data_IF_420039444644
#
_entry.id   IF_420039444644
#
_cell.length_a   1.000
_cell.length_b   1.000
_cell.length_c   1.000
_cell.angle_alpha   90.00
_cell.angle_beta   90.00
_cell.angle_gamma   90.00
#
_symmetry.space_group_name_H-M   'P 1'
#
loop_
_entity.id
_entity.type
_entity.pdbx_description
1 polymer ?
#
# COMPACT_ATOMS: atom_id res chain seq x y z
N UNK A 1 -9.23 -4.79 22.81
CA UNK A 1 -8.66 -4.97 21.16
C UNK A 1 -9.38 -6.15 21.09
N UNK A 2 -10.30 -6.91 19.67
CA UNK A 2 -10.86 -7.74 19.30
C UNK A 2 -9.77 -8.98 18.88
N UNK A 3 -10.19 -10.35 18.77
CA UNK A 3 -9.54 -11.32 18.48
C UNK A 3 -9.04 -11.29 17.13
N UNK A 4 -9.39 -10.96 16.04
CA UNK A 4 -9.34 -11.09 15.02
C UNK A 4 -8.36 -9.76 14.24
N UNK A 5 -8.45 -8.70 15.08
CA UNK A 5 -7.87 -7.68 15.07
C UNK A 5 -6.86 -7.72 15.41
N UNK A 6 -6.45 -8.16 16.88
CA UNK A 6 -4.88 -8.54 17.11
C UNK A 6 -4.43 -9.73 16.00
N UNK A 7 -4.54 -10.49 15.72
CA UNK A 7 -4.20 -11.38 14.76
C UNK A 7 -3.86 -10.93 13.53
N UNK A 8 -4.46 -9.97 12.88
CA UNK A 8 -3.96 -8.68 11.75
C UNK A 8 -3.39 -7.85 12.00
N UNK A 9 -3.36 -7.74 13.57
CA UNK A 9 -1.97 -6.13 13.75
C UNK A 9 -0.62 -7.61 14.12
N UNK A 10 -0.71 -8.64 14.64
CA UNK A 10 0.15 -9.38 14.44
C UNK A 10 0.97 -9.75 13.81
N UNK A 11 0.06 -10.61 12.28
CA UNK A 11 0.69 -10.25 10.63
C UNK A 11 1.46 -9.45 9.99
N UNK A 12 0.26 -8.22 10.47
CA UNK A 12 0.83 -6.94 9.57
C UNK A 12 2.48 -6.46 10.54
N UNK A 13 2.98 -6.40 11.53
CA UNK A 13 4.17 -6.31 12.14
C UNK A 13 4.82 -7.26 12.51
N UNK A 14 4.72 -8.16 12.42
CA UNK A 14 5.86 -9.79 11.97
C UNK A 14 5.07 -10.07 10.91
N UNK A 15 5.82 -9.67 9.53
CA UNK A 15 5.93 -10.38 8.43
C UNK A 15 6.26 -11.82 7.69
N UNK A 16 7.56 -11.75 8.30
CA UNK A 16 8.41 -12.79 8.57
C UNK A 16 8.04 -14.14 8.85
N UNK A 17 7.34 -13.96 9.97
CA UNK A 17 6.72 -15.28 10.76
C UNK A 17 5.69 -16.20 9.76
N UNK A 18 4.76 -14.99 9.34
CA UNK A 18 3.80 -15.68 8.31
C UNK A 18 3.83 -15.98 6.86
N UNK A 19 5.30 -15.96 6.20
CA UNK A 19 6.07 -16.50 5.07
C UNK A 19 6.53 -17.68 5.68
N UNK A 20 7.31 -17.96 6.95
CA UNK A 20 7.93 -18.96 7.37
C UNK A 20 6.73 -20.19 7.59
N UNK A 21 5.30 -19.60 8.02
CA UNK A 21 4.40 -20.57 8.97
C UNK A 21 3.81 -21.42 7.49
N UNK A 22 3.85 -20.76 6.47
CA UNK A 22 3.48 -20.87 4.99
C UNK A 22 4.42 -22.13 4.40
N UNK A 23 5.75 -21.76 4.37
CA UNK A 23 6.58 -22.59 4.27
C UNK A 23 6.52 -23.93 4.75
N UNK A 24 5.95 -23.99 6.06
CA UNK A 24 5.90 -24.87 7.00
C UNK A 24 5.04 -26.21 6.49
N UNK A 25 3.65 -24.79 6.50
CA UNK A 25 2.37 -26.12 6.26
C UNK A 25 2.11 -26.60 4.67
N UNK A 26 2.55 -25.78 3.82
CA UNK A 26 1.98 -26.04 2.59
C UNK A 26 3.72 -26.91 1.45
N UNK A 27 4.48 -26.86 2.09
CA UNK A 27 5.73 -26.84 0.98
C UNK A 27 5.77 -26.12 0.19
N UNK A 28 5.26 -24.57 0.14
CA UNK A 28 5.45 -23.93 -1.21
C UNK A 28 6.15 -22.94 -0.98
N UNK A 29 6.34 -22.35 -2.02
CA UNK A 29 7.49 -21.11 -2.11
C UNK A 29 6.63 -19.91 -2.17
N UNK A 30 7.69 -18.96 -1.94
CA UNK A 30 7.52 -17.66 -1.38
C UNK A 30 8.18 -16.64 -2.48
N UNK A 31 6.83 -16.04 -2.93
CA UNK A 31 7.18 -14.77 -3.97
C UNK A 31 7.57 -13.61 -3.41
N UNK A 32 8.51 -12.80 -2.71
CA UNK A 32 9.08 -11.52 -2.84
C UNK A 32 8.30 -10.50 -3.67
N UNK A 33 7.58 -9.16 -4.08
CA UNK A 33 6.91 -8.13 -4.89
C UNK A 33 7.13 -7.16 -3.87
N UNK A 34 7.42 -6.21 -4.90
CA UNK A 34 7.72 -5.02 -4.60
C UNK A 34 6.63 -4.12 -5.66
N UNK A 35 5.90 -2.93 -5.37
CA UNK A 35 4.88 -1.96 -5.96
C UNK A 35 3.81 -2.12 -6.52
N UNK A 36 2.93 -1.28 -6.45
CA UNK A 36 1.27 -1.76 -7.06
C UNK A 36 1.05 -2.24 -8.24
N UNK A 37 1.62 -2.08 -8.73
CA UNK A 37 1.19 -3.00 -9.70
C UNK A 37 1.61 -4.61 -10.04
N UNK A 38 1.81 -4.87 -9.12
CA UNK A 38 2.35 -6.22 -9.38
C UNK A 38 1.20 -7.78 -9.15
N UNK A 39 0.53 -8.15 -10.25
CA UNK A 39 -0.44 -9.30 -9.92
C UNK A 39 0.12 -10.63 -9.18
N UNK A 40 -0.66 -10.16 -8.12
CA UNK A 40 -0.29 -11.08 -7.27
C UNK A 40 -1.22 -12.33 -7.48
N UNK A 41 -2.26 -12.22 -7.96
CA UNK A 41 -3.43 -13.22 -9.23
C UNK A 41 -2.31 -14.34 -9.78
N UNK A 42 -1.70 -14.35 -10.59
CA UNK A 42 -0.63 -15.24 -10.68
C UNK A 42 0.24 -16.09 -9.56
N UNK A 43 1.00 -15.70 -8.79
CA UNK A 43 1.45 -16.00 -7.76
C UNK A 43 0.50 -17.11 -7.08
N UNK A 44 -0.79 -16.48 -6.67
CA UNK A 44 -1.75 -16.98 -6.15
C UNK A 44 -2.01 -18.78 -6.90
N UNK A 45 -2.19 -18.42 -8.03
CA UNK A 45 -2.79 -19.79 -9.14
C UNK A 45 -1.73 -20.77 -9.13
N UNK A 46 -0.37 -20.06 -8.67
CA UNK A 46 0.80 -21.16 -8.85
C UNK A 46 0.82 -21.74 -7.64
N UNK A 47 -0.29 -21.70 -6.78
CA UNK A 47 0.13 -22.11 -5.48
C UNK A 47 1.06 -21.63 -4.71
N UNK A 48 1.78 -20.59 -4.61
CA UNK A 48 2.89 -19.49 -4.43
C UNK A 48 2.42 -18.45 -3.37
N UNK A 49 3.22 -18.12 -2.09
CA UNK A 49 2.48 -17.05 -1.19
C UNK A 49 3.23 -15.72 -1.45
N UNK A 50 2.20 -14.52 -2.31
CA UNK A 50 2.64 -13.72 -2.46
C UNK A 50 3.10 -12.62 -1.16
N UNK A 51 4.14 -12.22 -1.41
CA UNK A 51 4.85 -11.49 0.08
C UNK A 51 5.48 -10.00 0.28
N UNK A 52 4.82 -8.99 0.27
CA UNK A 52 4.98 -8.10 -0.11
C UNK A 52 6.12 -6.89 1.04
N UNK A 53 7.15 -6.88 0.05
CA UNK A 53 8.43 -6.30 0.73
C UNK A 53 8.24 -4.87 1.12
N UNK A 54 8.71 -4.53 2.49
CA UNK A 54 8.83 -3.32 3.37
C UNK A 54 10.06 -3.25 4.01
N UNK A 55 10.09 -1.81 3.79
CA UNK A 55 11.15 -1.20 4.62
C UNK A 55 11.19 -1.49 6.28
N UNK A 56 11.92 -0.88 6.98
CA UNK A 56 11.77 -0.78 8.76
C UNK A 56 12.22 1.02 8.93
N UNK A 57 11.43 1.99 9.12
CA UNK A 57 11.44 2.89 9.87
C UNK A 57 12.79 3.09 10.76
N UNK A 58 13.33 4.13 10.87
CA UNK A 58 14.42 4.20 12.20
C UNK A 58 15.15 2.95 12.05
N UNK A 59 15.95 1.97 11.47
CA UNK A 59 16.14 1.37 11.22
C UNK A 59 17.69 1.71 10.01
N UNK A 60 18.93 1.57 10.02
CA UNK A 60 19.88 1.72 9.27
C UNK A 60 20.27 1.29 7.84
N UNK A 61 20.24 1.93 6.72
CA UNK A 61 20.28 1.58 5.31
C UNK A 61 21.44 1.26 5.13
N UNK A 62 22.20 1.12 5.29
CA UNK A 62 24.08 1.46 5.12
C UNK A 62 24.19 0.45 4.09
N UNK A 63 23.41 -0.95 3.93
CA UNK A 63 23.99 -1.95 2.66
C UNK A 63 23.16 -0.92 1.03
N UNK A 64 21.62 -0.32 1.52
CA UNK A 64 20.97 -0.15 0.31
C UNK A 64 21.67 1.27 -0.17
N UNK A 65 22.20 1.83 1.00
CA UNK A 65 23.10 3.32 0.42
C UNK A 65 24.04 3.27 -0.55
N UNK A 66 24.62 2.14 0.01
CA UNK A 66 26.08 1.52 -0.83
C UNK A 66 25.63 1.21 -2.62
N UNK A 67 24.62 0.61 -2.70
CA UNK A 67 24.28 -0.35 -3.91
C UNK A 67 23.11 1.37 -4.53
N UNK A 68 22.24 2.12 -3.66
CA UNK A 68 21.46 2.84 -4.66
C UNK A 68 21.66 3.72 -4.49
N UNK A 69 22.67 4.47 -3.51
CA UNK A 69 23.34 5.38 -3.53
C UNK A 69 22.30 6.14 -2.04
N UNK A 70 22.25 7.86 -1.70
CA UNK A 70 21.57 8.03 -0.88
C UNK A 70 20.07 8.88 -1.47
N UNK A 71 20.16 9.47 -2.67
CA UNK A 71 19.32 10.37 -3.37
C UNK A 71 18.82 9.41 -3.91
N UNK A 72 18.00 8.50 -3.56
CA UNK A 72 16.69 7.89 -3.57
C UNK A 72 16.19 7.39 -2.78
N UNK A 73 14.47 6.93 -2.44
CA UNK A 73 13.50 7.36 -1.66
C UNK A 73 14.32 6.07 -0.60
N UNK A 74 13.96 6.34 0.93
CA UNK A 74 14.60 5.23 1.64
C UNK A 74 13.86 4.56 1.82
N UNK A 75 12.73 4.28 1.71
CA UNK A 75 11.76 3.15 1.57
C UNK A 75 12.88 2.25 0.76
N UNK A 76 12.74 2.44 -0.69
CA UNK A 76 14.01 1.66 -1.31
C UNK A 76 15.35 0.94 -0.95
N UNK A 77 15.68 1.82 -0.24
CA UNK A 77 17.30 1.31 0.13
C UNK A 77 16.97 0.77 1.73
N UNK A 78 16.00 0.99 2.63
CA UNK A 78 15.44 0.08 3.35
C UNK A 78 14.97 -1.64 2.86
N UNK A 79 14.45 -1.68 2.06
CA UNK A 79 13.81 -2.87 1.54
C UNK A 79 15.44 -3.77 1.23
N UNK A 80 15.95 -2.59 0.09
CA UNK A 80 17.51 -3.09 -0.31
C UNK A 80 17.85 -4.15 0.90
N UNK A 81 18.14 -3.22 1.98
CA UNK A 81 19.15 -3.30 3.00
C UNK A 81 18.64 -4.66 4.01
N UNK A 82 16.99 -5.17 3.89
CA UNK A 82 16.60 -6.02 4.91
C UNK A 82 16.77 -7.43 3.77
N UNK A 83 17.03 -7.03 2.37
CA UNK A 83 16.36 -7.94 1.42
C UNK A 83 17.97 -8.76 1.42
N UNK A 84 19.22 -8.02 1.85
CA UNK A 84 20.63 -8.32 1.73
C UNK A 84 21.01 -8.67 2.96
N UNK A 85 19.98 -8.42 4.02
CA UNK A 85 20.57 -9.28 5.60
C UNK A 85 19.85 -10.53 6.14
N UNK A 86 18.62 -10.93 4.98
CA UNK A 86 17.80 -11.68 5.16
C UNK A 86 16.33 -12.11 5.93
N UNK A 87 16.03 -10.48 5.90
CA UNK A 87 14.96 -10.31 6.91
C UNK A 87 13.87 -10.83 6.35
N UNK A 88 13.73 -10.73 4.94
CA UNK A 88 12.29 -11.57 4.39
C UNK A 88 12.40 -13.11 4.34
N UNK A 89 13.11 -13.61 5.05
CA UNK A 89 13.52 -15.28 4.68
C UNK A 89 14.02 -15.74 3.41
N UNK A 90 13.98 -17.02 3.11
CA UNK A 90 14.20 -17.55 1.64
C UNK A 90 12.97 -17.28 0.79
N UNK A 91 13.29 -16.68 -0.36
CA UNK A 91 12.24 -16.17 -1.27
C UNK A 91 12.44 -17.13 -2.40
N UNK A 92 11.83 -17.59 -3.41
CA UNK A 92 11.92 -18.28 -4.70
C UNK A 92 11.74 -17.30 -5.92
N UNK A 93 11.82 -16.30 -5.83
CA UNK A 93 11.65 -15.42 -6.40
C UNK A 93 11.04 -13.61 -6.24
N UNK A 94 11.66 -12.66 -7.03
CA UNK A 94 11.26 -11.41 -6.52
C UNK A 94 10.77 -11.00 -8.13
N UNK A 95 9.61 -10.34 -7.59
CA UNK A 95 8.81 -9.44 -8.58
C UNK A 95 8.91 -7.78 -7.76
N UNK A 96 9.34 -7.11 -8.98
CA UNK A 96 9.28 -5.46 -9.42
C UNK A 96 8.62 -5.12 -10.18
N UNK A 97 7.61 -3.75 -9.66
CA UNK A 97 6.77 -3.48 -10.81
C UNK A 97 7.73 -1.79 -10.98
N UNK A 98 7.22 -1.31 -12.36
CA UNK A 98 7.77 0.17 -12.79
C UNK A 98 6.76 0.64 -12.31
N UNK A 99 6.30 0.97 -11.16
CA UNK A 99 5.77 1.62 -10.42
C UNK A 99 6.17 3.68 -9.71
N UNK A 100 6.95 3.52 -9.75
CA UNK A 100 8.27 4.38 -9.66
C UNK A 100 9.83 4.31 -10.07
N UNK A 101 10.00 5.42 -9.64
CA UNK A 101 11.40 5.49 -10.28
C UNK A 101 12.64 4.95 -9.11
N UNK A 102 12.21 4.49 -7.86
CA UNK A 102 12.71 3.90 -6.94
C UNK A 102 12.66 2.21 -7.43
N UNK A 103 11.01 2.16 -7.43
CA UNK A 103 11.11 0.33 -7.78
C UNK A 103 11.90 -0.07 -8.64
N UNK A 104 11.75 1.06 -9.95
CA UNK A 104 13.12 0.73 -10.89
C UNK A 104 14.35 0.51 -10.90
N UNK A 105 15.19 1.24 -10.12
CA UNK A 105 16.36 1.35 -9.59
C UNK A 105 16.48 0.08 -8.48
N UNK A 106 15.66 0.22 -7.86
CA UNK A 106 15.83 -1.55 -6.86
C UNK A 106 16.22 -2.91 -7.94
N UNK A 107 14.79 -2.99 -8.66
CA UNK A 107 15.01 -3.57 -9.98
C UNK A 107 16.72 -3.87 -10.60
N UNK A 108 16.95 -3.00 -10.99
CA UNK A 108 18.62 -2.96 -11.88
C UNK A 108 19.65 -3.57 -10.57
N UNK A 109 19.50 -2.58 -9.29
CA UNK A 109 20.52 -3.39 -8.69
C UNK A 109 20.28 -4.39 -8.49
N UNK A 110 18.92 -5.26 -7.86
CA UNK A 110 18.92 -6.77 -7.67
C UNK A 110 19.42 -7.42 -8.87
N UNK A 111 18.81 -6.72 -9.87
CA UNK A 111 19.08 -7.80 -11.17
C UNK A 111 21.20 -7.64 -11.64
N UNK A 112 21.73 -6.55 -11.45
CA UNK A 112 23.37 -6.29 -11.52
C UNK A 112 23.50 -7.10 -10.15
N UNK A 113 23.45 -7.21 -8.58
CA UNK A 113 23.71 -8.00 -7.77
C UNK A 113 24.06 -9.40 -7.95
N UNK A 114 22.74 -10.53 -8.50
CA UNK A 114 22.72 -10.81 -8.70
C UNK A 114 23.84 -11.55 -9.77
N UNK A 115 23.88 -10.70 -10.71
CA UNK A 115 24.08 -11.15 -12.08
C UNK A 115 26.21 -11.20 -11.54
N UNK A 116 26.34 -10.26 -10.81
CA UNK A 116 28.41 -10.44 -10.43
C UNK A 116 28.51 -10.51 -9.23
N UNK A 117 27.65 -10.97 -8.35
CA UNK A 117 27.95 -11.38 -6.55
C UNK A 117 26.99 -12.13 -6.35
N UNK A 118 27.11 -13.59 -6.84
CA UNK A 118 26.75 -14.80 -7.02
C UNK A 118 26.25 -15.24 -5.50
N UNK A 119 27.48 -14.81 -4.92
CA UNK A 119 27.99 -15.22 -3.38
C UNK A 119 26.10 -14.57 -2.03
N UNK A 120 25.87 -13.54 -2.61
CA UNK A 120 24.66 -13.13 -2.12
C UNK A 120 23.05 -14.15 -2.42
N UNK A 121 23.63 -14.69 -2.82
CA UNK A 121 22.75 -16.35 -3.46
C UNK A 121 21.22 -15.13 -3.96
N UNK A 122 20.89 -13.86 -3.91
CA UNK A 122 19.61 -13.31 -4.59
C UNK A 122 19.18 -14.22 -5.77
N UNK A 123 17.67 -14.73 -5.11
CA UNK A 123 16.77 -15.31 -5.77
C UNK A 123 16.55 -14.91 -7.36
N UNK A 124 15.93 -15.55 -8.64
CA UNK A 124 15.52 -14.56 -9.86
C UNK A 124 14.75 -13.54 -9.15
N UNK A 125 14.82 -12.38 -10.57
CA UNK A 125 13.92 -11.23 -10.37
C UNK A 125 13.35 -10.94 -11.61
N UNK A 126 12.00 -10.48 -11.65
CA UNK A 126 11.39 -10.19 -12.84
C UNK A 126 11.24 -8.44 -12.31
N UNK A 127 11.02 -7.87 -13.63
CA UNK A 127 10.09 -6.33 -13.71
C UNK A 127 8.94 -7.05 -14.33
N UNK A 128 7.88 -5.94 -13.92
CA UNK A 128 6.53 -5.63 -14.54
C UNK A 128 6.68 -4.61 -14.88
N UNK A 129 5.76 -4.56 -16.07
CA UNK A 129 5.51 -3.23 -16.63
C UNK A 129 4.38 -2.68 -17.20
N UNK A 130 3.21 -2.45 -16.14
CA UNK A 130 2.16 -1.79 -16.49
C UNK A 130 2.22 -0.08 -16.93
N UNK A 131 2.08 -0.22 -17.74
CA UNK A 131 1.46 1.67 -18.01
C UNK A 131 -0.19 1.74 -18.18
N UNK A 132 -0.25 3.25 -17.77
CA UNK A 132 -1.04 3.56 -17.31
C UNK A 132 -1.72 4.22 -18.10
N UNK A 133 -1.72 4.81 -19.59
CA UNK A 133 -2.55 5.27 -20.60
C UNK A 133 -3.69 5.07 -20.79
N UNK A 134 -5.08 5.76 -21.18
CA UNK A 134 -6.28 5.23 -21.21
C UNK A 134 -6.28 5.07 -22.79
N UNK A 135 -5.38 4.06 -23.34
CA UNK A 135 -5.41 3.73 -24.92
C UNK A 135 -5.61 2.07 -24.87
N UNK A 136 -6.17 1.57 -25.64
CA UNK A 136 -6.37 0.51 -26.48
C UNK A 136 -4.78 -0.17 -26.86
N UNK A 137 -3.90 0.68 -27.61
CA UNK A 137 -2.27 0.18 -27.72
C UNK A 137 -1.74 -0.14 -26.28
N UNK A 138 -2.19 0.80 -25.29
CA UNK A 138 -1.44 0.44 -23.51
C UNK A 138 -1.94 -1.09 -23.24
N UNK A 139 -3.85 -1.29 -23.37
CA UNK A 139 -4.11 -2.56 -22.80
C UNK A 139 -3.78 -3.53 -23.56
N UNK A 140 -3.46 -3.43 -24.78
CA UNK A 140 -2.37 -4.84 -25.51
C UNK A 140 -1.22 -4.78 -24.81
N UNK A 141 -0.44 -3.64 -25.08
CA UNK A 141 1.17 -4.06 -23.80
C UNK A 141 1.09 -4.54 -22.63
N UNK A 142 0.28 -3.97 -21.74
CA UNK A 142 -0.15 -4.49 -20.46
C UNK A 142 -0.42 -6.03 -20.48
N UNK A 143 -1.16 -5.96 -21.32
CA UNK A 143 -1.62 -8.22 -21.71
C UNK A 143 -0.57 -8.79 -21.65
N UNK A 144 0.37 -8.01 -22.75
CA UNK A 144 1.64 -8.62 -23.34
C UNK A 144 2.75 -8.97 -22.21
N UNK A 145 2.48 -8.03 -21.33
CA UNK A 145 3.66 -8.09 -20.08
C UNK A 145 2.99 -9.15 -19.11
N UNK A 146 1.45 -8.76 -18.28
CA UNK A 146 0.72 -9.81 -17.89
C UNK A 146 0.84 -11.04 -18.20
N UNK A 147 1.29 -11.48 -19.64
CA UNK A 147 1.36 -12.92 -20.22
C UNK A 147 2.91 -13.57 -19.63
N UNK A 148 3.95 -12.39 -20.00
CA UNK A 148 5.32 -12.57 -19.85
C UNK A 148 5.73 -13.27 -18.07
N UNK A 149 4.70 -12.56 -17.30
CA UNK A 149 4.64 -12.41 -15.78
C UNK A 149 4.23 -13.94 -15.46
N UNK A 150 3.07 -14.28 -16.41
CA UNK A 150 2.63 -15.34 -15.77
C UNK A 150 3.75 -16.46 -16.46
N UNK A 151 4.08 -16.83 -17.24
CA UNK A 151 5.20 -17.52 -17.85
C UNK A 151 6.19 -17.67 -16.86
N UNK A 152 6.63 -16.79 -16.01
CA UNK A 152 7.90 -16.50 -15.15
C UNK A 152 7.42 -17.03 -13.80
N UNK A 153 6.48 -17.09 -13.32
CA UNK A 153 5.62 -17.30 -11.93
C UNK A 153 5.54 -19.24 -12.52
N UNK A 154 4.77 -19.74 -13.47
CA UNK A 154 4.87 -20.77 -13.96
C UNK A 154 6.30 -21.65 -14.29
N UNK A 155 7.40 -20.86 -14.76
CA UNK A 155 8.78 -21.32 -14.73
C UNK A 155 9.21 -21.51 -13.11
N UNK A 156 9.30 -20.53 -12.03
CA UNK A 156 9.27 -20.57 -10.93
C UNK A 156 8.58 -21.44 -10.15
N UNK A 157 7.61 -21.29 -10.11
CA UNK A 157 6.60 -22.88 -9.65
C UNK A 157 6.69 -24.27 -10.20
N UNK A 158 7.50 -23.98 -11.36
CA UNK A 158 7.70 -25.39 -11.83
C UNK A 158 6.06 -26.60 -12.36
N UNK A 159 4.90 -25.28 -12.49
CA UNK A 159 3.73 -26.19 -12.72
C UNK A 159 2.91 -24.89 -13.33
N UNK A 160 2.30 -25.52 -14.55
CA UNK A 160 0.82 -24.27 -15.53
C UNK A 160 0.27 -23.57 -14.82
N UNK A 161 0.31 -22.71 -14.95
CA UNK A 161 -1.71 -21.84 -14.55
C UNK A 161 -1.94 -22.06 -15.51
N UNK A 162 -3.27 -22.44 -15.51
CA UNK A 162 -4.51 -22.64 -16.06
C UNK A 162 -5.51 -21.68 -15.96
N UNK A 163 -6.62 -21.64 -17.05
CA UNK A 163 -7.29 -20.30 -17.29
C UNK A 163 -8.55 -20.31 -15.47
N UNK A 164 -8.38 -21.74 -15.73
CA UNK A 164 -9.49 -21.78 -14.15
C UNK A 164 -9.06 -21.54 -12.80
N UNK A 165 -7.63 -21.82 -12.66
CA UNK A 165 -6.98 -21.72 -11.80
C UNK A 165 -6.82 -20.02 -11.46
N UNK A 166 -6.61 -19.53 -12.54
CA UNK A 166 -6.17 -17.96 -12.65
C UNK A 166 -7.55 -16.87 -12.36
N UNK A 167 -8.66 -17.51 -13.15
CA UNK A 167 -10.17 -17.24 -12.56
C UNK A 167 -10.75 -17.32 -11.08
N UNK A 168 -10.19 -18.50 -10.47
CA UNK A 168 -10.23 -18.83 -8.72
C UNK A 168 -9.29 -17.48 -8.08
N UNK A 169 -8.40 -17.78 -8.50
CA UNK A 169 -7.27 -16.70 -8.00
C UNK A 169 -7.85 -15.56 -7.94
N UNK A 170 -8.51 -14.87 -9.28
CA UNK A 170 -9.14 -13.55 -9.39
C UNK A 170 -9.84 -13.33 -8.48
N UNK A 171 -11.24 -14.34 -8.57
CA UNK A 171 -11.95 -14.25 -7.81
C UNK A 171 -11.62 -13.83 -6.13
N UNK A 172 -11.04 -15.06 -5.76
CA UNK A 172 -10.76 -14.75 -4.00
C UNK A 172 -9.92 -13.31 -3.73
N UNK A 173 -8.82 -13.00 -4.96
CA UNK A 173 -8.52 -11.39 -5.05
C UNK A 173 -9.48 -10.54 -4.55
N UNK A 174 -10.07 -10.54 -5.33
CA UNK A 174 -11.32 -9.26 -5.58
C UNK A 174 -12.02 -9.35 -4.63
N UNK A 175 -12.98 -10.99 -3.54
CA UNK A 175 -13.26 -11.11 -2.30
C UNK A 175 -12.79 -10.17 -1.21
N UNK A 176 -11.20 -10.13 -0.98
CA UNK A 176 -10.32 -10.04 -0.74
C UNK A 176 -10.43 -8.36 -0.33
N UNK A 177 -10.65 -7.78 -1.61
CA UNK A 177 -10.35 -6.37 -1.74
C UNK A 177 -12.05 -5.69 -1.69
N UNK A 178 -12.60 -6.51 -2.07
CA UNK A 178 -14.11 -6.04 -1.15
C UNK A 178 -14.30 -5.88 0.50
N UNK A 179 -13.90 -7.46 0.69
CA UNK A 179 -13.72 -7.10 2.45
C UNK A 179 -12.95 -5.53 3.11
N UNK A 180 -11.23 -5.59 2.67
CA UNK A 180 -10.92 -4.26 2.65
C UNK A 180 -11.68 -3.08 2.66
N UNK A 181 -12.54 -2.78 1.94
CA UNK A 181 -12.94 -1.80 1.64
C UNK A 181 -14.16 -1.35 2.58
N UNK A 182 -15.00 -2.96 3.00
CA UNK A 182 -15.69 -3.17 3.91
C UNK A 182 -14.93 -2.58 5.30
N UNK A 183 -14.18 -2.91 5.60
CA UNK A 183 -13.06 -2.52 7.12
C UNK A 183 -12.41 -1.34 6.71
N UNK A 184 -12.50 -0.85 5.69
CA UNK A 184 -11.90 0.79 5.59
C UNK A 184 -13.02 1.46 5.78
N UNK A 185 -14.34 1.12 6.16
CA UNK A 185 -15.49 1.95 6.42
C UNK A 185 -15.44 1.81 7.68
N UNK A 186 -15.00 1.37 8.41
CA UNK A 186 -15.10 0.99 9.93
C UNK A 186 -14.39 2.32 10.39
N UNK A 187 -13.30 3.19 10.32
CA UNK A 187 -12.15 4.02 10.08
C UNK A 187 -13.29 5.37 9.76
N UNK A 188 -14.43 5.29 8.93
CA UNK A 188 -14.63 6.44 8.17
C UNK A 188 -16.50 6.42 9.20
N UNK A 189 -16.36 5.48 9.70
CA UNK A 189 -18.16 5.32 10.60
C UNK A 189 -17.96 6.53 11.58
N UNK A 190 -19.24 7.02 12.28
CA UNK A 190 -18.92 8.20 13.20
C UNK A 190 -19.89 7.34 14.56
N UNK A 191 -19.15 6.85 15.39
CA UNK A 191 -18.01 7.56 15.65
C UNK A 191 -17.20 6.41 15.06
N UNK A 192 -15.80 6.67 14.81
CA UNK A 192 -15.02 5.62 13.91
C UNK A 192 -14.92 4.13 14.72
N UNK A 193 -14.51 2.89 14.11
CA UNK A 193 -14.28 1.54 14.82
C UNK A 193 -13.25 1.25 14.86
N UNK A 194 -12.19 1.94 14.09
CA UNK A 194 -10.42 1.78 13.53
C UNK A 194 -9.80 3.22 13.38
N UNK A 195 -8.83 2.98 14.05
CA UNK A 195 -7.91 4.15 13.65
C UNK A 195 -7.86 3.84 12.09
N UNK A 196 -6.75 4.98 11.40
CA UNK A 196 -6.02 4.83 10.51
C UNK A 196 -4.71 3.58 10.31
N UNK A 197 -4.16 3.58 11.66
CA UNK A 197 -2.75 3.12 11.76
C UNK A 197 -3.49 1.62 11.78
N UNK A 198 -4.54 1.12 12.64
CA UNK A 198 -5.17 0.56 12.78
C UNK A 198 -5.48 -0.60 11.13
N UNK A 199 -5.95 0.11 10.68
CA UNK A 199 -6.48 0.26 8.89
C UNK A 199 -5.48 -0.66 8.36
N UNK A 200 -4.29 0.41 8.46
CA UNK A 200 -3.36 0.04 7.38
C UNK A 200 -2.73 -0.86 7.36
N UNK A 201 -2.24 -1.01 9.18
CA UNK A 201 -1.46 -2.59 9.72
C UNK A 201 -2.74 -3.41 9.66
N UNK A 202 -3.65 -3.36 9.30
CA UNK A 202 -4.97 -4.82 8.43
C UNK A 202 -4.54 -5.22 7.19
N UNK A 203 -4.54 -3.40 6.34
CA UNK A 203 -4.15 -4.01 4.82
C UNK A 203 -2.53 -4.53 4.48
N UNK A 204 -1.67 -4.84 5.76
CA UNK A 204 -0.38 -5.20 5.56
C UNK A 204 -0.18 -6.85 6.26
N UNK A 205 -1.24 -6.97 6.87
CA UNK A 205 -1.15 -8.18 7.05
C UNK A 205 -1.96 -9.29 5.78
N UNK A 206 -2.87 -8.69 4.85
CA UNK A 206 -3.50 -9.11 3.71
C UNK A 206 -2.62 -9.23 2.70
N UNK A 207 -1.57 -8.82 2.76
CA UNK A 207 -0.39 -9.02 1.57
C UNK A 207 1.12 -9.90 2.18
N UNK A 208 0.81 -10.19 3.46
CA UNK A 208 1.74 -11.47 3.63
C UNK A 208 1.35 -12.84 4.14
N UNK A 209 -0.17 -12.46 3.84
CA UNK A 209 -0.81 -14.01 4.32
C UNK A 209 -1.44 -14.67 2.95
N UNK A 210 -1.65 -16.00 2.99
CA UNK A 210 -2.70 -16.37 1.91
C UNK A 210 -4.38 -15.61 1.77
N UNK A 211 -4.51 -15.40 0.45
CA UNK A 211 -5.96 -15.36 0.28
C UNK A 211 -6.98 -15.37 0.96
N UNK A 212 -6.99 -16.83 1.27
CA UNK A 212 -8.04 -17.10 2.07
C UNK A 212 -8.15 -17.17 3.43
N UNK A 213 -7.10 -16.99 4.26
CA UNK A 213 -6.91 -17.12 5.47
C UNK A 213 -6.82 -15.48 5.84
N UNK A 214 -6.34 -14.36 4.85
CA UNK A 214 -6.76 -13.24 4.94
C UNK A 214 -8.17 -12.77 4.72
N UNK A 215 -9.14 -13.37 4.10
CA UNK A 215 -10.31 -13.19 3.78
C UNK A 215 -11.19 -13.56 4.88
N UNK A 216 -10.91 -14.85 5.77
CA UNK A 216 -11.67 -15.26 7.40
C UNK A 216 -11.20 -14.62 7.76
N UNK A 217 -10.04 -13.39 8.25
CA UNK A 217 -9.87 -12.53 9.49
C UNK A 217 -10.62 -11.39 9.28
N UNK A 218 -10.47 -11.04 8.08
CA UNK A 218 -11.27 -9.76 7.91
C UNK A 218 -13.02 -9.98 8.00
N UNK A 219 -13.29 -11.33 7.54
CA UNK A 219 -14.85 -11.72 7.95
C UNK A 219 -15.24 -11.62 9.47
N UNK A 220 -14.00 -12.35 10.32
CA UNK A 220 -13.94 -12.47 11.35
C UNK A 220 -13.88 -11.17 11.74
N UNK A 221 -13.32 -9.90 11.46
CA UNK A 221 -13.17 -8.67 12.10
C UNK A 221 -14.90 -7.70 11.99
N UNK A 222 -15.16 -7.76 10.52
CA UNK A 222 -15.97 -7.45 10.77
C UNK A 222 -17.18 -7.92 11.28
N UNK A 223 -17.63 -8.90 11.98
CA UNK A 223 -18.60 -9.44 12.62
C UNK A 223 -18.25 -9.08 14.37
N UNK A 224 -17.23 -8.58 14.71
CA UNK A 224 -16.68 -8.39 15.87
C UNK A 224 -16.66 -6.67 15.68
N UNK A 225 -17.36 -6.10 14.62
CA UNK A 225 -16.89 -4.69 14.57
C UNK A 225 -18.20 -3.56 15.46
N UNK A 226 -18.93 -3.96 15.94
CA UNK A 226 -19.98 -3.10 16.43
C UNK A 226 -19.30 -3.59 18.51
N UNK A 227 -18.24 -3.98 18.71
CA UNK A 227 -18.01 -3.96 19.93
C UNK A 227 -16.18 -3.82 20.13
N UNK A 228 -15.96 -3.14 18.49
CA UNK A 228 -14.51 -2.26 18.90
C UNK A 228 -14.90 -1.01 19.22
N UNK A 229 -13.79 -0.34 20.08
CA UNK A 229 -14.00 1.04 20.81
C UNK A 229 -14.09 1.82 19.65
N UNK A 230 -14.64 3.02 20.11
CA UNK A 230 -15.04 4.45 19.47
C UNK A 230 -13.54 4.92 19.70
N UNK A 231 -13.24 5.45 18.40
CA UNK A 231 -12.46 6.33 17.99
C UNK A 231 -12.74 7.85 17.56
N UNK A 232 -11.99 9.31 18.11
CA UNK A 232 -12.43 10.41 17.90
C UNK A 232 -11.21 11.23 17.60
N UNK A 233 -10.94 12.41 16.23
CA UNK A 233 -10.19 13.40 16.71
C UNK A 233 -10.48 14.12 15.15
N UNK A 234 -10.18 15.17 14.62
CA UNK A 234 -10.30 15.64 13.29
C UNK A 234 -9.62 14.51 12.60
N UNK A 235 -10.57 14.62 11.66
CA UNK A 235 -10.87 13.56 10.49
C UNK A 235 -9.73 14.06 9.39
N UNK A 236 -8.80 13.41 9.31
CA UNK A 236 -7.90 13.83 7.53
C UNK A 236 -7.70 12.62 6.66
N UNK A 237 -7.68 12.97 5.31
CA UNK A 237 -7.18 12.55 4.02
C UNK A 237 -5.84 12.58 4.04
N UNK A 238 -5.18 11.52 3.91
CA UNK A 238 -3.89 11.82 3.79
C UNK A 238 -3.46 10.99 2.37
N UNK A 239 -2.68 12.15 1.79
CA UNK A 239 -1.76 12.10 0.91
C UNK A 239 -0.26 12.10 0.88
N UNK A 240 0.14 11.64 -0.51
CA UNK A 240 1.70 11.92 -0.96
C UNK A 240 2.03 10.46 -0.56
N UNK A 241 3.46 10.61 -0.13
CA UNK A 241 4.26 9.40 -0.47
C UNK A 241 3.65 8.08 0.41
N UNK A 242 4.16 7.04 -0.52
CA UNK A 242 3.16 5.58 0.32
C UNK A 242 3.78 5.10 1.50
N UNK A 243 2.66 4.86 2.65
CA UNK A 243 3.15 4.71 3.90
C UNK A 243 3.52 2.85 3.96
N UNK A 244 4.34 2.04 3.83
CA UNK A 244 4.80 0.27 3.96
C UNK A 244 4.54 0.00 5.49
N UNK A 245 4.32 1.15 6.88
CA UNK A 245 4.34 0.46 8.09
C UNK A 245 3.35 1.71 8.71
N UNK A 246 2.67 1.70 9.92
CA UNK A 246 2.03 2.81 10.52
C UNK A 246 2.55 4.06 11.58
N UNK A 247 4.10 3.93 11.23
CA UNK A 247 4.58 5.16 12.59
C UNK A 247 4.30 6.21 11.86
N UNK A 248 3.85 6.81 10.83
CA UNK A 248 3.14 8.15 10.26
C UNK A 248 2.01 8.41 10.92
N UNK A 249 1.42 7.24 10.78
CA UNK A 249 0.05 7.29 10.74
C UNK A 249 -0.31 7.49 12.13
N UNK A 250 0.43 6.49 12.95
CA UNK A 250 0.74 6.69 14.88
C UNK A 250 0.88 8.25 15.01
N UNK A 251 1.40 9.50 14.68
CA UNK A 251 2.33 10.16 15.01
C UNK A 251 1.09 11.05 14.59
N UNK A 252 0.60 11.18 13.74
CA UNK A 252 -0.66 11.86 13.17
C UNK A 252 -1.85 11.81 14.31
N UNK A 253 -2.08 10.68 14.55
CA UNK A 253 -3.17 9.89 15.28
C UNK A 253 -2.50 10.34 17.03
N UNK A 254 -1.53 10.39 17.31
CA UNK A 254 -1.26 10.81 18.11
C UNK A 254 -0.94 12.29 18.55
N UNK A 255 -1.21 13.40 17.70
CA UNK A 255 -1.47 14.31 17.33
C UNK A 255 -2.80 14.73 17.29
N UNK A 256 -3.71 14.15 17.32
CA UNK A 256 -5.04 14.33 17.57
C UNK A 256 -5.83 14.39 16.04
N UNK A 257 -5.15 14.00 14.84
CA UNK A 257 -5.40 13.40 13.60
C UNK A 257 -5.90 11.55 13.57
N UNK A 258 -7.05 11.87 12.78
CA UNK A 258 -7.50 10.73 12.86
C UNK A 258 -7.91 10.15 11.09
N UNK A 259 -6.96 9.31 10.87
CA UNK A 259 -6.89 9.35 9.58
C UNK A 259 -8.04 8.34 9.13
N UNK A 260 -8.54 8.98 8.07
CA UNK A 260 -10.12 8.50 7.92
C UNK A 260 -9.82 7.98 6.22
N UNK A 261 -9.02 8.10 5.14
CA UNK A 261 -8.87 7.88 4.06
C UNK A 261 -7.54 8.30 3.21
N UNK A 262 -6.95 7.50 2.37
CA UNK A 262 -5.61 8.02 1.90
C UNK A 262 -5.99 7.56 0.34
N UNK A 263 -4.65 8.08 -0.21
CA UNK A 263 -4.33 8.01 -1.25
C UNK A 263 -3.00 6.82 -2.55
N UNK A 264 -3.08 6.03 -1.63
CA UNK A 264 -1.76 5.45 -1.27
C UNK A 264 -1.56 3.68 -1.80
N UNK A 265 -0.94 3.17 -2.38
CA UNK A 265 -1.39 1.47 -2.82
C UNK A 265 -0.90 0.25 -1.35
N UNK A 266 -0.29 1.01 -0.45
CA UNK A 266 -0.37 0.13 0.74
C UNK A 266 -1.54 0.15 1.66
N UNK A 267 -2.30 1.65 1.05
CA UNK A 267 -4.03 1.80 1.74
C UNK A 267 -4.88 1.11 0.73
N UNK A 268 -6.13 2.23 0.75
CA UNK A 268 -7.29 2.43 -0.08
C UNK A 268 -6.66 1.84 -1.51
N UNK A 269 -5.91 2.32 -1.98
CA UNK A 269 -5.40 2.24 -3.30
C UNK A 269 -5.14 1.20 -3.99
N UNK A 270 -5.14 -0.30 -2.79
CA UNK A 270 -5.30 -1.60 -2.95
C UNK A 270 -6.20 -2.38 -3.07
N UNK A 271 -7.38 -1.59 -2.85
CA UNK A 271 -8.64 -2.55 -2.98
C UNK A 271 -10.07 -2.06 -3.86
N UNK A 272 -9.32 -0.42 -3.80
CA UNK A 272 -10.36 0.51 -4.69
C UNK A 272 -10.85 0.02 -5.81
N UNK A 273 -10.17 -1.20 -6.73
CA UNK A 273 -10.44 -1.44 -8.18
C UNK A 273 -10.50 -2.67 -8.08
N UNK A 274 -11.81 -3.28 -8.17
CA UNK A 274 -11.64 -4.75 -8.56
C UNK A 274 -11.53 -5.00 -9.95
N UNK A 275 -11.68 -6.52 -10.72
CA UNK A 275 -11.38 -6.92 -11.48
C UNK A 275 -12.90 -6.86 -12.50
N UNK A 276 -13.63 -7.60 -11.62
CA UNK A 276 -15.22 -7.63 -11.91
C UNK A 276 -15.60 -8.52 -12.98
N UNK A 277 -14.34 -9.02 -13.60
CA UNK A 277 -14.59 -10.73 -14.17
C UNK A 277 -13.61 -11.25 -14.21
N UNK A 278 -13.35 -12.63 -13.61
CA UNK A 278 -12.03 -13.00 -13.70
C UNK A 278 -11.52 -13.94 -14.80
N UNK A 279 -11.29 -13.00 -15.14
CA UNK A 279 -10.60 -12.97 -16.82
C UNK A 279 -9.49 -12.59 -16.85
N UNK A 280 -8.31 -12.99 -17.63
CA UNK A 280 -6.85 -12.22 -17.80
C UNK A 280 -6.53 -10.63 -18.37
N UNK A 281 -7.55 -10.68 -19.25
CA UNK A 281 -8.00 -9.60 -19.91
C UNK A 281 -8.59 -8.12 -18.51
N UNK A 282 -9.43 -8.60 -18.00
CA UNK A 282 -9.98 -8.09 -17.24
C UNK A 282 -8.93 -7.42 -15.93
N UNK A 283 -8.07 -8.58 -16.01
CA UNK A 283 -6.98 -8.81 -14.73
C UNK A 283 -6.19 -7.24 -15.60
N UNK A 284 -5.59 -7.80 -16.71
CA UNK A 284 -4.68 -6.48 -17.17
C UNK A 284 -5.23 -4.80 -17.06
N UNK A 285 -6.85 -4.93 -17.12
CA UNK A 285 -7.79 -3.53 -17.38
C UNK A 285 -7.47 -2.93 -16.27
N UNK A 286 -7.78 -3.91 -14.68
CA UNK A 286 -7.03 -3.55 -13.69
C UNK A 286 -6.30 -2.93 -13.14
N UNK A 287 -5.12 -3.69 -13.42
CA UNK A 287 -4.19 -2.84 -13.06
C UNK A 287 -3.13 -1.98 -13.74
N UNK A 288 -4.08 -1.30 -15.43
CA UNK A 288 -4.07 -0.55 -16.01
C UNK A 288 -3.96 0.67 -15.49
N UNK A 289 -5.87 0.47 -15.23
CA UNK A 289 -6.59 1.73 -14.55
C UNK A 289 -6.47 1.96 -13.27
N UNK A 290 -5.64 1.24 -12.44
CA UNK A 290 -5.47 1.04 -10.72
C UNK A 290 -4.91 2.60 -10.91
N UNK A 291 -5.08 3.21 -9.43
CA UNK A 291 -5.08 4.43 -9.34
C UNK A 291 -5.94 5.78 -9.07
N UNK A 292 -5.74 7.10 -8.88
CA UNK A 292 -4.55 7.74 -9.76
C UNK A 292 -3.35 7.65 -8.64
N UNK A 293 -1.99 7.42 -8.53
CA UNK A 293 -0.65 8.00 -8.11
C UNK A 293 -0.12 8.77 -8.59
N UNK A 294 0.39 9.37 -7.56
CA UNK A 294 1.59 11.02 -7.97
C UNK A 294 2.51 10.35 -8.97
N UNK A 295 3.28 8.84 -8.86
CA UNK A 295 4.42 9.01 -10.08
C UNK A 295 3.74 8.90 -11.35
N UNK A 296 2.17 8.43 -11.91
CA UNK A 296 1.58 8.37 -12.82
C UNK A 296 0.36 8.98 -13.33
N UNK A 297 -0.40 9.33 -12.74
CA UNK A 297 -1.34 9.98 -12.84
C UNK A 297 -1.25 11.88 -13.36
N UNK A 298 -2.21 11.94 -14.16
CA UNK A 298 -1.81 13.59 -14.35
C UNK A 298 -2.24 14.44 -12.87
N UNK A 299 -1.83 15.69 -12.95
CA UNK A 299 -2.19 16.36 -11.52
C UNK A 299 -3.65 16.33 -11.45
N UNK A 300 -4.33 16.79 -12.53
CA UNK A 300 -5.74 16.88 -12.59
C UNK A 300 -6.43 15.80 -11.92
N UNK A 301 -6.19 14.70 -12.42
CA UNK A 301 -6.89 12.97 -12.17
C UNK A 301 -6.26 13.04 -10.58
N UNK A 302 -5.18 13.79 -9.94
CA UNK A 302 -4.75 13.66 -8.73
C UNK A 302 -5.81 14.72 -8.07
N UNK A 303 -5.83 15.16 -8.07
CA UNK A 303 -6.75 16.54 -7.84
C UNK A 303 -7.90 15.84 -7.82
N UNK A 304 -8.73 15.41 -8.72
CA UNK A 304 -10.17 15.15 -8.91
C UNK A 304 -10.34 13.66 -7.72
N UNK A 305 -9.58 12.89 -7.79
CA UNK A 305 -9.31 11.46 -6.85
C UNK A 305 -9.45 12.20 -5.35
N UNK A 306 -8.46 13.22 -5.18
CA UNK A 306 -8.51 13.39 -3.86
C UNK A 306 -9.30 13.85 -3.05
N UNK A 307 -10.19 15.33 -3.99
CA UNK A 307 -11.71 15.77 -3.87
C UNK A 307 -12.57 14.78 -3.43
N UNK A 308 -12.75 13.59 -4.51
CA UNK A 308 -13.85 12.77 -4.37
C UNK A 308 -13.56 12.16 -2.79
N UNK A 309 -12.27 10.99 -2.99
CA UNK A 309 -11.99 10.09 -1.67
C UNK A 309 -12.10 11.22 -0.60
N UNK A 310 -11.92 12.50 -0.57
CA UNK A 310 -11.65 13.19 0.99
C UNK A 310 -13.68 13.32 1.28
N UNK A 311 -14.02 13.93 -0.03
CA UNK A 311 -15.24 14.15 0.51
C UNK A 311 -16.05 13.05 1.03
N UNK A 312 -15.65 11.67 0.85
CA UNK A 312 -16.49 9.94 0.59
C UNK A 312 -16.36 9.52 1.64
N UNK A 313 -14.75 9.87 2.72
CA UNK A 313 -14.49 9.49 4.08
C UNK A 313 -15.07 10.48 4.75
N UNK A 314 -15.55 11.80 4.50
CA UNK A 314 -16.27 12.66 5.24
C UNK A 314 -14.61 13.51 6.01
N UNK A 315 -13.32 13.54 5.63
CA UNK A 315 -12.41 14.07 5.74
C UNK A 315 -12.63 16.12 6.06
N UNK A 316 -12.09 16.30 7.20
CA UNK A 316 -12.25 17.71 7.57
C UNK A 316 -11.17 18.47 7.60
N UNK A 317 -9.77 17.91 6.89
CA UNK A 317 -8.66 18.33 6.31
C UNK A 317 -7.82 17.09 5.56
N UNK A 318 -7.06 17.95 5.25
CA UNK A 318 -6.07 17.30 3.84
C UNK A 318 -4.64 17.69 4.92
N UNK A 319 -4.06 16.02 4.84
CA UNK A 319 -2.86 16.22 4.93
C UNK A 319 -1.81 15.65 3.96
N UNK A 320 -0.82 16.50 3.40
CA UNK A 320 -0.17 15.94 2.22
C UNK A 320 1.14 15.76 2.77
N UNK A 321 1.89 14.27 2.93
CA UNK A 321 3.25 13.90 3.30
C UNK A 321 4.36 13.20 2.49
N UNK A 322 5.25 13.92 2.05
CA UNK A 322 6.27 13.75 0.97
C UNK A 322 7.84 13.60 1.63
N UNK A 323 8.16 12.38 1.18
CA UNK A 323 9.15 12.00 1.77
C UNK A 323 10.67 12.72 1.46
N UNK A 324 11.90 12.51 1.59
CA UNK A 324 12.70 13.08 1.34
C UNK A 324 13.17 12.45 0.02
N UNK A 325 13.55 12.73 -1.22
CA UNK A 325 13.31 11.77 -2.73
C UNK A 325 12.26 11.78 -3.07
N UNK A 326 11.08 12.02 -3.01
CA UNK A 326 10.10 11.63 -3.57
C UNK A 326 8.86 12.76 -3.93
N UNK A 327 9.71 13.55 -4.50
CA UNK A 327 9.20 15.06 -4.98
C UNK A 327 7.56 15.30 -5.70
N UNK A 328 7.60 13.96 -6.19
CA UNK A 328 5.70 13.91 -6.95
C UNK A 328 4.84 14.53 -6.31
N UNK A 329 4.79 14.41 -5.18
CA UNK A 329 3.67 14.74 -4.57
C UNK A 329 3.84 16.44 -4.00
N UNK A 330 5.31 16.67 -3.91
CA UNK A 330 4.58 18.34 -3.91
C UNK A 330 4.34 19.47 -5.05
N UNK A 331 4.79 18.03 -5.92
CA UNK A 331 4.06 18.97 -7.27
C UNK A 331 2.68 19.00 -7.63
N UNK A 332 1.92 17.40 -7.15
CA UNK A 332 0.09 17.67 -7.47
C UNK A 332 -0.56 18.57 -6.24
N UNK A 333 -0.17 18.04 -5.06
CA UNK A 333 -0.26 19.51 -3.59
C UNK A 333 -1.53 20.60 -4.08
N UNK A 334 -0.66 21.68 -4.66
CA UNK A 334 -1.66 22.90 -4.98
C UNK A 334 -2.88 22.33 -5.73
N UNK A 335 -3.06 22.03 -6.68
CA UNK A 335 -4.43 21.34 -7.36
C UNK A 335 -4.99 20.42 -6.63
N UNK A 336 -4.17 19.61 -5.47
CA UNK A 336 -5.51 18.94 -5.05
C UNK A 336 -6.06 20.00 -3.61
N UNK A 337 -5.07 20.81 -2.81
CA UNK A 337 -5.33 21.42 -2.05
C UNK A 337 -6.68 22.51 -2.49
N UNK A 338 -6.40 23.41 -3.87
CA UNK A 338 -7.56 24.31 -4.86
C UNK A 338 -8.81 23.23 -4.74
N UNK A 339 -8.58 22.32 -5.52
CA UNK A 339 -9.84 21.27 -5.45
C UNK A 339 -10.84 20.79 -4.35
N UNK A 340 -10.10 20.52 -3.26
CA UNK A 340 -10.84 19.89 -2.02
C UNK A 340 -10.85 21.00 -1.45
N UNK A 341 -10.64 21.96 -1.09
CA UNK A 341 -10.96 23.59 -0.77
C UNK A 341 -10.97 23.12 1.62
N UNK A 342 -9.98 21.98 1.60
CA UNK A 342 -10.07 21.65 3.10
C UNK A 342 -8.89 22.71 3.79
N UNK A 343 -9.35 22.66 5.02
CA UNK A 343 -7.45 23.30 5.49
C UNK A 343 -7.04 22.15 5.32
N UNK A 344 -5.34 22.35 4.96
CA UNK A 344 -4.60 21.50 4.02
C UNK A 344 -3.24 22.17 4.83
N UNK A 345 -2.23 20.80 4.73
CA UNK A 345 -0.98 21.18 4.99
C UNK A 345 0.18 20.47 4.19
N UNK A 346 1.57 20.31 3.77
CA UNK A 346 2.31 20.35 3.07
C UNK A 346 3.21 20.06 4.27
N UNK A 347 3.90 19.08 4.41
CA UNK A 347 4.61 18.16 5.07
C UNK A 347 5.75 17.65 4.11
N UNK A 348 6.41 18.78 3.41
CA UNK A 348 7.71 18.28 2.68
C UNK A 348 8.68 18.04 3.20
N UNK A 349 9.47 16.80 2.60
CA UNK A 349 11.06 16.29 2.85
C UNK A 349 11.32 15.63 4.56
N UNK A 350 10.14 14.82 4.71
CA UNK A 350 9.74 14.32 5.40
C UNK A 350 10.73 12.70 5.61
N UNK A 351 11.42 12.63 7.20
CA UNK A 351 12.00 11.67 6.81
C UNK A 351 10.97 10.37 6.92
N UNK A 352 11.95 9.02 6.29
CA UNK A 352 10.97 7.61 6.10
C UNK A 352 10.43 6.71 7.84
N UNK A 353 8.99 7.28 7.45
CA UNK A 353 8.54 6.84 8.65
C UNK A 353 8.54 7.42 9.96
N UNK A 354 8.59 8.45 9.98
CA UNK A 354 8.63 9.75 10.71
C UNK A 354 8.14 11.35 10.67
N UNK A 355 7.73 11.89 11.47
CA UNK A 355 7.59 13.70 11.08
C UNK A 355 8.91 14.12 11.53
N UNK A 356 9.06 15.29 10.88
CA UNK A 356 10.24 16.35 10.81
C UNK A 356 9.95 16.93 11.71
N UNK A 357 11.04 18.08 12.17
CA UNK A 357 10.87 18.93 13.00
C UNK A 357 9.63 19.66 13.06
N UNK A 358 9.88 20.66 11.89
CA UNK A 358 8.84 21.38 11.48
C UNK A 358 7.07 21.08 11.38
N UNK A 359 6.92 19.33 11.78
CA UNK A 359 5.91 19.17 11.53
C UNK A 359 4.61 19.09 12.52
N UNK A 360 5.20 19.50 13.73
CA UNK A 360 4.48 19.69 15.49
C UNK A 360 3.92 20.88 14.94
N UNK A 361 4.58 21.69 14.50
CA UNK A 361 4.09 23.10 14.61
C UNK A 361 2.41 23.39 13.57
N UNK A 362 3.39 22.72 12.14
CA UNK A 362 1.82 23.02 11.30
C UNK A 362 0.81 21.36 11.43
N UNK A 363 1.07 20.81 12.36
CA UNK A 363 -0.34 20.11 12.46
C UNK A 363 -1.08 20.44 13.99
N UNK A 364 -0.30 21.13 14.52
CA UNK A 364 -0.68 22.13 15.53
C UNK A 364 -1.70 23.14 14.89
N UNK A 365 -1.53 23.91 13.77
CA UNK A 365 -2.36 24.86 12.80
C UNK A 365 -3.35 24.37 12.67
N UNK A 366 -3.12 23.52 11.50
CA UNK A 366 -4.40 22.69 10.66
C UNK A 366 -5.46 22.10 12.17
N UNK A 367 -5.17 21.64 13.06
CA UNK A 367 -6.27 21.44 14.35
C UNK A 367 -6.70 22.65 14.47
N UNK A 368 -5.90 23.66 15.21
CA UNK A 368 -6.79 25.17 15.27
C UNK A 368 -7.28 25.27 14.26
N UNK A 369 -7.68 25.24 12.58
CA UNK A 369 -8.11 25.39 11.73
C UNK A 369 -9.12 25.06 10.98
N UNK A 370 -9.37 23.35 12.26
CA UNK A 370 -10.18 22.50 11.47
C UNK A 370 -11.25 22.65 12.59
N UNK A 371 -11.17 23.00 13.97
CA UNK A 371 -11.70 22.69 14.87
C UNK A 371 -12.83 24.39 14.95
N UNK A 372 -14.09 24.11 15.12
CA UNK A 372 -14.65 25.61 15.05
C UNK A 372 -14.59 26.59 16.68
N UNK A 373 -14.09 27.59 16.29
CA UNK A 373 -14.02 28.87 17.15
C UNK A 373 -14.70 28.85 18.08
N UNK A 374 -14.98 28.51 19.01
CA UNK A 374 -16.30 28.80 19.99
C UNK A 374 -17.59 28.32 20.32
N UNK A 375 -18.03 28.70 21.12
CA UNK A 375 -19.22 27.90 21.79
C UNK A 375 -20.43 28.16 20.93
N UNK A 376 -20.66 29.37 20.00
CA UNK A 376 -21.65 29.56 19.10
C UNK A 376 -22.37 28.58 17.56
N UNK A 377 -21.22 27.83 17.29
CA UNK A 377 -21.28 27.14 16.49
C UNK A 377 -22.09 25.41 16.86
N UNK A 378 -21.99 25.54 17.70
CA UNK A 378 -22.58 24.18 18.26
C UNK A 378 -24.55 24.20 18.74
N UNK A 379 -24.82 25.03 18.11
CA UNK A 379 -26.00 25.75 18.49
C UNK A 379 -26.86 25.56 16.56
N UNK A 380 -26.14 25.34 16.19
CA UNK A 380 -26.70 25.60 14.58
C UNK A 380 -26.36 24.15 14.10
N UNK A 381 -25.58 23.50 14.58
CA UNK A 381 -25.57 21.97 13.94
C UNK A 381 -26.86 20.85 14.85
N UNK A 382 -27.44 21.51 15.48
CA UNK A 382 -28.73 20.44 16.52
C UNK A 382 -30.42 21.62 15.82
N UNK A 383 -30.21 21.99 14.72
CA UNK A 383 -31.41 22.60 14.22
C UNK A 383 -31.66 21.81 12.63
#
# INVERSE_FOLDING_TARGET
MSAALAQLTSHGTDRRAAADAFRTRHHGGVIGYVGADVPVEYITAAGLLPLRLSGSPGTPSTTGDRYLGTGLDPAARSVLTRLLAGDFGPLDGIVVSRDSEASLRLFYALRELRRVDPALALPPVHLVDVLHLPHRTTTRYVRAKLGQLRATVETWAGRSIDDRTLADAITAHDRLRELLTRVAALRRSQPARLTGTQTLTVVAATTVLPVERATALLEELLTEADHLPAHEGVRVFLTGSPHDTGHVYTALEDSGLLVVGEDHDWGDLLSRRRTAAPTEAALAERYQYNGPSAPRASIRARAEHTRRAARECGAQALVSYARVHDDAPGWDYPAQREATGLPSVLLNRQPYGALGGEAAEALAELTRTTQPTGPRARAEATR
#
